data_IF_413083951289
#
_entry.id   IF_413083951289
#
_cell.length_a   1.000
_cell.length_b   1.000
_cell.length_c   1.000
_cell.angle_alpha   90.00
_cell.angle_beta   90.00
_cell.angle_gamma   90.00
#
_symmetry.space_group_name_H-M   'P 1'
#
loop_
_entity.id
_entity.type
_entity.pdbx_description
1 polymer ?
#
# COMPACT_ATOMS: atom_id res chain seq x y z
N UNK A 1 -2.85 11.36 -2.14
CA UNK A 1 -1.71 10.57 -1.13
C UNK A 1 -2.11 10.51 -0.25
N UNK A 2 -1.49 9.72 0.58
CA UNK A 2 -2.74 9.35 1.58
C UNK A 2 -1.89 9.13 2.80
N UNK A 3 -1.84 9.35 4.26
CA UNK A 3 -1.31 9.15 5.59
C UNK A 3 -1.99 8.21 6.10
N UNK A 4 -1.13 7.13 6.50
CA UNK A 4 -1.62 6.19 8.20
C UNK A 4 -1.75 7.57 9.26
N UNK A 5 -3.14 7.17 9.98
CA UNK A 5 -3.08 8.29 11.04
C UNK A 5 -2.48 7.46 12.58
N UNK A 6 -2.90 7.76 13.31
CA UNK A 6 -1.53 7.72 14.22
C UNK A 6 -1.69 6.25 14.70
N UNK A 7 -3.16 5.58 14.55
CA UNK A 7 -3.45 4.26 15.07
C UNK A 7 -3.04 3.21 13.50
N UNK A 8 -2.38 3.88 12.54
CA UNK A 8 -2.43 2.90 11.38
C UNK A 8 -3.31 3.00 10.21
N UNK A 9 -4.55 3.36 10.44
CA UNK A 9 -5.52 3.26 9.22
C UNK A 9 -5.09 3.62 8.48
N UNK A 10 -5.76 3.63 7.35
CA UNK A 10 -5.01 4.46 5.61
C UNK A 10 -6.77 4.39 5.66
N UNK A 11 -7.41 5.72 5.30
CA UNK A 11 -8.66 5.82 5.08
C UNK A 11 -8.38 6.61 3.44
N UNK A 12 -9.31 5.98 2.41
CA UNK A 12 -9.26 6.18 0.93
C UNK A 12 -9.94 5.37 0.02
N UNK A 13 -11.15 6.14 0.38
CA UNK A 13 -12.80 5.78 -0.26
C UNK A 13 -12.40 5.36 -1.78
N UNK A 14 -12.00 6.37 -2.45
CA UNK A 14 -11.83 6.13 -4.32
C UNK A 14 -11.20 5.12 -4.30
N UNK A 15 -9.95 4.41 -3.73
CA UNK A 15 -9.20 2.97 -4.09
C UNK A 15 -10.17 1.83 -4.17
N UNK A 16 -10.66 1.76 -2.53
CA UNK A 16 -11.56 0.82 -1.62
C UNK A 16 -13.09 0.89 -2.74
N UNK A 17 -13.40 1.90 -3.32
CA UNK A 17 -14.19 2.05 -4.28
C UNK A 17 -13.91 1.09 -5.41
N UNK A 18 -13.18 1.52 -6.61
CA UNK A 18 -12.23 1.20 -7.41
C UNK A 18 -12.63 -0.53 -7.50
N UNK A 19 -11.95 -1.16 -5.92
CA UNK A 19 -12.10 -2.37 -5.59
C UNK A 19 -13.79 -3.05 -5.38
N UNK A 20 -14.48 -2.39 -4.81
CA UNK A 20 -15.77 -2.97 -4.21
C UNK A 20 -15.65 -3.17 -3.24
N UNK A 21 -14.39 -2.97 -2.23
CA UNK A 21 -14.28 -3.20 -1.05
C UNK A 21 -15.08 -2.24 0.13
N UNK A 22 -16.05 -3.25 0.76
CA UNK A 22 -17.39 -2.26 1.46
C UNK A 22 -16.52 -2.39 2.89
N UNK A 23 -16.98 -2.24 4.53
CA UNK A 23 -17.27 -2.30 5.38
C UNK A 23 -17.54 -3.62 5.83
N UNK A 24 -16.46 -4.46 6.46
CA UNK A 24 -17.08 -5.81 6.81
C UNK A 24 -15.99 -6.61 6.01
N UNK A 25 -15.72 -6.17 4.97
CA UNK A 25 -14.80 -7.17 3.81
C UNK A 25 -14.02 -7.38 4.37
N UNK A 26 -13.24 -8.63 4.36
CA UNK A 26 -12.12 -9.94 5.35
C UNK A 26 -11.16 -9.91 4.34
N UNK A 27 -10.16 -9.24 4.56
CA UNK A 27 -8.88 -9.22 4.12
C UNK A 27 -7.32 -9.70 4.22
N UNK A 28 -6.45 -10.31 3.71
CA UNK A 28 -5.53 -10.50 4.41
C UNK A 28 -4.63 -9.01 4.10
N UNK A 29 -3.20 -9.25 5.01
CA UNK A 29 -2.05 -8.12 4.72
C UNK A 29 -1.05 -8.53 4.52
N UNK A 30 0.15 -8.75 3.88
CA UNK A 30 0.87 -8.95 3.37
C UNK A 30 2.43 -8.32 2.98
N UNK A 31 3.21 -8.36 3.70
CA UNK A 31 4.31 -7.52 3.29
C UNK A 31 5.56 -8.02 2.35
N UNK A 32 5.87 -7.76 1.32
CA UNK A 32 6.41 -7.97 0.46
C UNK A 32 7.98 -7.03 -0.20
N UNK A 33 9.01 -7.04 0.32
CA UNK A 33 9.98 -6.74 -0.63
C UNK A 33 9.79 -4.90 -0.12
N UNK A 34 9.45 -5.10 1.09
CA UNK A 34 8.97 -3.11 1.35
C UNK A 34 7.65 -2.77 0.88
N UNK A 35 6.81 -3.13 0.81
CA UNK A 35 5.44 -2.99 0.41
C UNK A 35 4.55 -3.57 0.73
N UNK A 36 3.34 -3.31 0.73
CA UNK A 36 1.90 -4.37 1.56
C UNK A 36 1.60 -4.46 0.39
N UNK A 37 0.63 -5.90 0.16
CA UNK A 37 0.00 -6.22 -0.71
C UNK A 37 -1.49 -6.61 -0.05
N UNK A 38 -2.15 -5.79 -0.36
CA UNK A 38 -3.91 -6.42 0.25
C UNK A 38 -4.82 -7.19 -0.16
N UNK A 39 -5.27 -8.48 -0.52
CA UNK A 39 -5.99 -8.59 -1.08
C UNK A 39 -7.55 -9.27 -0.35
N UNK A 40 -8.64 -9.49 -1.28
CA UNK A 40 -9.42 -10.34 -0.05
C UNK A 40 -9.28 -11.81 0.46
N UNK A 41 -9.35 -11.99 1.81
CA UNK A 41 -9.44 -13.37 2.20
C UNK A 41 -10.92 -13.48 2.80
N UNK A 42 -11.40 -14.64 2.69
CA UNK A 42 -12.46 -14.99 3.50
C UNK A 42 -12.12 -15.74 4.88
N UNK A 43 -10.80 -15.90 4.86
CA UNK A 43 -10.22 -16.51 6.37
C UNK A 43 -9.35 -15.64 6.57
N UNK A 44 -9.66 -13.67 6.43
CA UNK A 44 -8.61 -12.92 6.61
C UNK A 44 -8.53 -12.48 7.81
N UNK A 45 -7.49 -12.39 8.74
CA UNK A 45 -7.95 -11.71 10.03
C UNK A 45 -8.19 -10.18 10.24
N UNK A 46 -8.39 -9.76 9.39
CA UNK A 46 -8.40 -7.73 9.14
C UNK A 46 -9.57 -8.05 8.45
N UNK A 47 -10.23 -6.86 8.38
CA UNK A 47 -11.55 -6.43 8.12
C UNK A 47 -11.21 -4.98 8.08
N UNK A 48 -11.86 -4.24 6.41
CA UNK A 48 -11.46 -2.92 6.05
C UNK A 48 -12.87 -2.88 7.18
N UNK A 49 -12.57 -1.71 7.65
CA UNK A 49 -13.42 -1.01 9.01
C UNK A 49 -14.53 -0.01 8.42
N UNK A 50 -15.48 0.56 9.31
CA UNK A 50 -17.02 0.82 8.95
C UNK A 50 -16.12 2.04 8.30
N UNK A 51 -15.77 2.88 8.01
CA UNK A 51 -15.25 4.42 7.20
C UNK A 51 -14.71 3.94 6.11
N UNK A 52 -14.19 2.66 5.46
CA UNK A 52 -13.30 2.29 4.66
C UNK A 52 -12.04 2.78 5.12
N UNK A 53 -11.38 2.25 6.40
CA UNK A 53 -10.23 2.24 7.05
C UNK A 53 -9.63 0.73 6.41
N UNK A 54 -8.44 0.68 6.39
CA UNK A 54 -7.54 -0.27 6.16
C UNK A 54 -6.48 -0.29 7.33
N UNK A 55 -6.72 -1.18 8.07
CA UNK A 55 -5.76 -1.24 9.37
C UNK A 55 -4.81 -2.21 8.94
N UNK A 56 -3.52 -1.65 9.09
CA UNK A 56 -1.84 -1.54 8.82
C UNK A 56 -1.63 -2.40 10.10
N UNK A 57 -1.41 -3.49 10.66
CA UNK A 57 -0.96 -3.55 11.93
C UNK A 57 0.58 -3.79 12.41
N UNK A 58 1.05 -3.29 13.19
CA UNK A 58 2.15 -2.61 14.50
C UNK A 58 3.62 -3.58 13.51
N UNK A 59 3.68 -4.72 13.04
CA UNK A 59 3.98 -5.74 12.79
C UNK A 59 4.22 -5.52 11.71
N UNK A 60 3.52 -5.07 10.78
CA UNK A 60 3.51 -4.99 9.72
C UNK A 60 4.14 -3.54 8.92
N UNK A 61 3.70 -2.70 9.49
CA UNK A 61 4.27 -1.29 9.29
C UNK A 61 5.92 -1.38 9.80
N UNK A 62 6.34 -2.11 11.09
CA UNK A 62 7.51 -1.91 11.33
C UNK A 62 8.28 -2.64 10.07
N UNK A 63 7.90 -3.72 9.67
CA UNK A 63 8.62 -4.33 8.51
C UNK A 63 9.09 -3.84 7.26
N UNK A 64 7.85 -3.06 7.18
CA UNK A 64 7.63 -1.75 5.59
C UNK A 64 7.83 -0.47 6.13
N UNK A 65 8.48 -0.16 7.16
CA UNK A 65 9.19 0.96 7.69
C UNK A 65 7.65 2.03 7.24
N UNK A 66 6.71 1.97 7.51
CA UNK A 66 5.20 2.62 7.56
C UNK A 66 5.46 3.45 8.84
N UNK A 67 5.53 4.71 8.75
CA UNK A 67 5.94 5.78 9.79
C UNK A 67 4.48 6.35 9.96
N UNK A 68 4.00 6.54 10.89
CA UNK A 68 2.51 7.41 11.43
C UNK A 68 2.99 8.93 10.82
N UNK A 69 2.01 9.54 9.58
CA UNK A 69 2.03 11.09 9.45
C UNK A 69 2.87 10.90 7.87
N UNK A 70 3.42 9.96 7.93
CA UNK A 70 4.14 9.78 6.47
C UNK A 70 3.15 9.27 5.35
N UNK A 71 3.24 10.28 3.79
CA UNK A 71 2.46 9.85 2.97
C UNK A 71 2.67 8.14 2.66
N UNK A 72 1.81 7.59 2.25
CA UNK A 72 2.29 6.05 0.97
C UNK A 72 1.32 6.43 -0.05
N UNK A 73 1.55 5.73 -1.23
CA UNK A 73 1.08 5.74 -2.50
C UNK A 73 0.22 4.55 -2.42
N UNK A 74 -0.99 4.24 -2.63
CA UNK A 74 -1.72 3.46 -2.82
C UNK A 74 -1.83 3.41 -4.30
N UNK A 75 -1.73 1.61 -4.77
CA UNK A 75 -2.48 1.46 -6.39
C UNK A 75 -3.20 0.41 -6.07
N UNK A 76 -4.58 0.70 -6.96
CA UNK A 76 -5.65 -0.50 -7.13
C UNK A 76 -5.13 -1.20 -7.91
N UNK A 77 -5.39 -2.23 -7.76
CA UNK A 77 -5.08 -2.97 -9.30
C UNK A 77 -6.68 -3.89 -9.65
N UNK A 78 -7.59 -3.34 -10.15
CA UNK A 78 -9.34 -3.90 -10.31
C UNK A 78 -9.35 -5.53 -10.84
N UNK A 79 -8.75 -5.84 -12.25
CA UNK A 79 -8.52 -6.89 -12.03
C UNK A 79 -8.20 -8.11 -11.91
N UNK A 80 -6.97 -8.03 -10.71
CA UNK A 80 -6.54 -8.79 -9.84
C UNK A 80 -7.27 -8.60 -8.20
N UNK A 81 -8.35 -7.91 -8.28
CA UNK A 81 -8.88 -8.01 -6.93
C UNK A 81 -7.88 -7.70 -5.63
N UNK A 82 -6.74 -6.72 -5.98
CA UNK A 82 -5.85 -6.40 -4.88
C UNK A 82 -5.41 -5.15 -5.08
N UNK A 83 -5.01 -4.32 -4.16
CA UNK A 83 -4.21 -2.99 -3.28
C UNK A 83 -2.60 -3.32 -2.97
N UNK A 84 -2.14 -2.89 -4.06
CA UNK A 84 -0.74 -2.29 -3.31
C UNK A 84 -0.59 -1.43 -2.31
N UNK A 85 0.05 -0.69 -1.36
CA UNK A 85 0.35 -0.24 -0.43
C UNK A 85 1.77 0.41 -0.46
N UNK A 86 2.62 1.39 -0.88
CA UNK A 86 4.12 1.69 -1.11
C UNK A 86 4.61 2.89 -0.37
N UNK A 87 5.19 2.49 0.59
CA UNK A 87 5.61 3.40 1.68
C UNK A 87 6.48 4.44 0.98
N UNK A 88 6.70 5.97 1.24
CA UNK A 88 7.20 7.39 0.84
C UNK A 88 8.98 6.50 0.38
N UNK A 89 9.48 5.88 1.11
CA UNK A 89 11.05 5.42 1.36
C UNK A 89 11.25 4.01 -0.15
N UNK A 90 10.31 3.58 -0.28
CA UNK A 90 10.54 2.51 -1.02
C UNK A 90 10.14 3.25 -2.33
N UNK A 91 9.03 3.91 -2.51
CA UNK A 91 8.78 4.63 -4.24
C UNK A 91 10.06 5.59 -4.62
N UNK A 92 10.75 6.42 -3.35
CA UNK A 92 11.60 6.95 -3.58
C UNK A 92 12.95 6.68 -4.19
N UNK A 93 12.90 5.12 -3.65
CA UNK A 93 14.37 4.01 -3.97
C UNK A 93 14.10 3.35 -5.75
N UNK A 94 12.73 3.09 -5.80
CA UNK A 94 12.28 2.64 -7.10
C UNK A 94 12.65 4.07 -8.42
N UNK A 95 12.15 5.50 -7.80
CA UNK A 95 12.70 6.09 -8.97
C UNK A 95 13.82 6.29 -8.80
N UNK A 96 14.77 6.18 -8.00
CA UNK A 96 16.17 6.72 -8.05
C UNK A 96 16.82 5.61 -8.59
N UNK A 97 16.31 4.28 -8.60
CA UNK A 97 17.20 3.12 -9.40
C UNK A 97 16.71 3.54 -10.94
N UNK A 98 15.12 3.98 -11.15
CA UNK A 98 14.72 4.27 -12.41
C UNK A 98 15.34 5.75 -13.32
N UNK A 99 15.91 6.28 -12.54
CA UNK A 99 16.77 7.43 -12.72
C UNK A 99 18.01 7.46 -13.02
N UNK A 100 18.79 6.66 -12.48
CA UNK A 100 20.23 5.82 -12.84
C UNK A 100 19.90 5.34 -14.21
N UNK A 101 19.02 4.27 -14.40
CA UNK A 101 18.99 3.82 -15.65
C UNK A 101 18.82 4.54 -16.45
N UNK A 102 17.94 5.59 -16.66
CA UNK A 102 17.52 6.62 -17.88
C UNK A 102 18.59 7.16 -17.89
N UNK A 103 19.12 7.80 -16.64
CA UNK A 103 19.89 8.93 -16.91
C UNK A 103 21.34 7.92 -17.00
N UNK A 104 21.92 7.18 -17.08
CA UNK A 104 22.97 6.34 -17.05
C UNK A 104 22.44 5.70 -18.47
N UNK A 105 21.74 5.87 -19.18
CA UNK A 105 21.87 5.07 -20.50
C UNK A 105 22.30 5.89 -21.43
N UNK A 106 22.71 7.41 -21.24
CA UNK A 106 23.21 8.30 -22.49
C UNK A 106 24.56 8.56 -22.61
N UNK A 107 25.10 7.22 -22.43
CA UNK A 107 26.78 6.47 -22.65
C UNK A 107 26.98 5.44 -23.32
N UNK A 108 26.15 5.25 -25.07
CA UNK A 108 26.50 4.11 -25.97
C UNK A 108 26.22 4.87 -27.13
N UNK A 109 27.12 5.17 -28.35
CA UNK A 109 26.88 5.86 -29.19
C UNK A 109 28.03 7.08 -29.39
#
# INVERSE_FOLDING_TARGET
MSGPDRSGRVTESAVLQALHWGPGQRIDVRPRAGILVIVPAPAGRHVVGSRGELPLPAAVRKMCGVVAGQPLLLAAFPSQDLLVIHPARTVARLLADLHVQAIGGGCAG
#
